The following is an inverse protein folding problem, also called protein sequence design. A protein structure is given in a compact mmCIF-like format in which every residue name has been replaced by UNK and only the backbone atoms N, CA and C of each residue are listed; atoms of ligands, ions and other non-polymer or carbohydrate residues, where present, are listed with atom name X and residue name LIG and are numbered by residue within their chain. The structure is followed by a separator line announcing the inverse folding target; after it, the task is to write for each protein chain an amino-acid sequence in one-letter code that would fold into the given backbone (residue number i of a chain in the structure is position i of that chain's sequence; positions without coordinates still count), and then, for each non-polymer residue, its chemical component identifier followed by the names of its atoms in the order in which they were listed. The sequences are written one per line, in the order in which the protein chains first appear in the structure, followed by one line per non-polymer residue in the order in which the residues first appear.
data_IF_369052853536
#
_entry.id   IF_369052853536
#
_cell.length_a   1.000
_cell.length_b   1.000
_cell.length_c   1.000
_cell.angle_alpha   90.00
_cell.angle_beta   90.00
_cell.angle_gamma   90.00
#
_symmetry.space_group_name_H-M   'P 1'
#
loop_
_entity.id
_entity.type
_entity.pdbx_description
1 polymer ?
#
# COMPACT_ATOMS: atom_id res chain seq x y z
N UNK A 1 2.34 -8.74 0.35
CA UNK A 1 3.33 -8.96 0.16
C UNK A 1 4.22 -9.18 -1.82
N UNK A 2 5.40 -9.42 -1.92
CA UNK A 2 5.48 -9.10 -3.41
C UNK A 2 6.88 -10.23 -3.97
N UNK A 3 6.41 -10.34 -5.23
CA UNK A 3 8.20 -10.84 -5.52
C UNK A 3 8.97 -10.30 -6.83
N UNK A 4 10.44 -10.31 -6.76
CA UNK A 4 11.24 -9.57 -7.27
C UNK A 4 12.44 -10.51 -7.69
N UNK A 5 12.74 -10.72 -8.82
CA UNK A 5 14.11 -11.67 -9.11
C UNK A 5 13.76 -13.07 -8.30
N UNK A 6 12.96 -13.88 -8.10
CA UNK A 6 12.69 -14.87 -7.39
C UNK A 6 12.81 -15.00 -5.99
N UNK A 7 12.89 -13.79 -5.47
CA UNK A 7 12.33 -13.36 -4.20
C UNK A 7 11.06 -13.11 -3.57
N UNK A 8 10.91 -13.48 -2.17
CA UNK A 8 9.48 -12.63 -1.92
C UNK A 8 9.87 -11.36 -0.83
N UNK A 9 9.31 -10.30 -1.00
CA UNK A 9 9.46 -9.45 -0.16
C UNK A 9 8.27 -9.35 0.59
N UNK A 10 8.90 -8.85 1.94
CA UNK A 10 7.35 -8.98 2.93
C UNK A 10 7.91 -7.86 3.65
N UNK A 11 6.76 -6.80 3.55
CA UNK A 11 6.67 -5.31 4.03
C UNK A 11 5.95 -5.22 5.35
N UNK A 12 6.09 -4.32 6.22
CA UNK A 12 5.23 -4.35 7.09
C UNK A 12 4.01 -2.86 6.49
N UNK A 13 3.87 -1.65 7.46
CA UNK A 13 3.23 -0.66 7.46
C UNK A 13 3.77 0.43 7.09
N UNK A 14 5.16 0.39 6.90
CA UNK A 14 5.71 1.71 6.01
C UNK A 14 5.88 2.88 6.91
N UNK A 15 5.64 2.68 7.94
CA UNK A 15 5.57 4.07 8.89
C UNK A 15 5.94 3.44 10.93
N UNK A 16 6.82 4.85 10.95
CA UNK A 16 7.20 4.34 12.59
C UNK A 16 5.94 3.99 12.96
N UNK A 17 6.61 3.23 14.32
CA UNK A 17 5.82 2.47 15.59
C UNK A 17 5.91 3.55 16.03
N UNK A 18 4.27 3.77 16.73
CA UNK A 18 3.74 5.26 17.37
C UNK A 18 2.50 4.61 18.57
N UNK A 19 2.81 5.13 19.80
CA UNK A 19 1.41 5.01 20.42
C UNK A 19 0.34 4.96 19.84
N UNK A 20 -1.17 5.17 20.29
CA UNK A 20 -2.23 5.57 20.02
C UNK A 20 -2.66 6.74 19.58
N UNK A 21 -1.78 7.69 20.63
CA UNK A 21 -1.62 9.19 20.27
C UNK A 21 -0.53 9.95 19.30
N UNK A 22 0.43 8.92 18.55
CA UNK A 22 1.45 9.02 17.52
C UNK A 22 2.77 9.79 17.83
N UNK A 23 2.97 8.85 18.82
CA UNK A 23 4.58 9.28 20.18
C UNK A 23 5.68 7.87 19.24
N UNK A 24 6.57 8.60 19.07
CA UNK A 24 7.37 7.65 18.17
C UNK A 24 7.69 6.63 19.40
N UNK A 25 8.26 5.17 18.63
CA UNK A 25 8.66 4.40 19.68
C UNK A 25 9.48 3.83 19.19
N UNK A 26 9.36 3.36 17.56
CA UNK A 26 11.25 2.51 16.60
C UNK A 26 10.17 2.76 15.88
N UNK A 27 11.24 2.11 14.51
CA UNK A 27 11.46 2.30 13.17
C UNK A 27 10.98 0.71 12.55
N UNK A 28 10.56 -0.59 13.44
CA UNK A 28 10.67 -1.88 12.85
C UNK A 28 9.33 -1.80 11.67
N UNK A 29 8.13 -1.33 11.39
CA UNK A 29 7.71 -1.42 10.72
C UNK A 29 8.03 -1.35 9.14
N UNK A 30 8.96 -0.32 8.77
CA UNK A 30 9.64 0.44 8.18
C UNK A 30 11.06 -0.88 7.68
N UNK A 31 11.13 -1.67 8.70
CA UNK A 31 11.92 -3.32 7.93
C UNK A 31 11.63 -3.74 6.88
N UNK A 32 12.15 -4.49 5.99
CA UNK A 32 11.37 -5.28 5.03
C UNK A 32 12.19 -6.47 5.21
N UNK A 33 11.83 -7.82 4.73
CA UNK A 33 12.11 -9.26 4.48
C UNK A 33 12.37 -9.57 3.34
N UNK A 34 13.26 -9.60 3.06
CA UNK A 34 13.62 -10.63 1.51
C UNK A 34 13.57 -12.23 1.91
N UNK A 35 12.73 -12.96 0.93
CA UNK A 35 12.82 -14.12 1.64
C UNK A 35 13.14 -15.21 0.48
N UNK A 36 14.40 -15.57 0.53
CA UNK A 36 14.74 -16.45 -0.91
C UNK A 36 13.99 -17.70 -1.14
N UNK A 37 13.70 -18.42 -2.56
CA UNK A 37 12.93 -19.46 -2.71
C UNK A 37 13.18 -20.48 -2.15
N UNK A 38 15.34 -20.79 -1.79
CA UNK A 38 15.11 -21.89 -0.43
C UNK A 38 14.64 -21.36 1.17
N UNK A 39 14.01 -20.32 1.75
CA UNK A 39 13.58 -20.19 2.86
C UNK A 39 14.71 -19.10 3.43
N UNK A 40 15.95 -18.93 2.95
CA UNK A 40 16.68 -17.74 3.25
C UNK A 40 16.16 -16.63 3.68
N UNK A 41 16.43 -16.18 4.37
CA UNK A 41 16.05 -14.94 5.11
C UNK A 41 17.14 -13.57 5.24
N UNK A 42 16.77 -12.58 4.38
CA UNK A 42 17.38 -11.45 5.05
C UNK A 42 16.96 -10.14 5.68
N UNK A 43 17.41 -9.68 6.44
CA UNK A 43 16.33 -8.44 6.78
C UNK A 43 17.11 -6.89 6.27
N UNK A 44 16.26 -5.94 5.32
CA UNK A 44 16.74 -5.05 4.62
C UNK A 44 15.70 -3.61 5.50
N UNK A 45 16.67 -2.72 6.08
CA UNK A 45 16.58 -1.36 6.34
C UNK A 45 15.67 -0.39 5.13
N UNK A 46 14.52 -0.36 5.18
CA UNK A 46 13.91 0.63 4.35
C UNK A 46 13.35 1.77 4.65
N UNK A 47 13.84 2.23 6.42
CA UNK A 47 13.33 3.56 6.38
C UNK A 47 13.72 4.76 5.61
N UNK A 48 14.72 5.33 4.77
CA UNK A 48 14.80 6.19 4.23
C UNK A 48 13.81 6.39 2.30
N UNK A 49 13.69 4.73 2.34
CA UNK A 49 12.53 4.23 0.84
C UNK A 49 11.40 5.23 1.42
N UNK A 50 10.70 4.41 2.44
CA UNK A 50 9.36 5.19 2.80
C UNK A 50 9.35 6.41 3.66
N UNK A 51 10.27 6.93 4.31
CA UNK A 51 10.46 8.33 4.37
C UNK A 51 10.42 9.09 3.29
N UNK A 52 11.36 8.80 2.09
CA UNK A 52 10.94 9.93 0.51
C UNK A 52 9.95 9.77 0.36
N UNK A 53 9.26 8.06 -0.13
CA UNK A 53 8.01 8.32 -0.80
C UNK A 53 6.82 9.23 0.71
N UNK A 54 6.90 9.13 1.30
CA UNK A 54 5.74 10.41 2.25
C UNK A 54 6.04 11.47 2.22
N UNK A 55 7.93 12.22 2.22
CA UNK A 55 8.10 13.26 2.09
C UNK A 55 7.52 13.72 0.77
N UNK A 56 7.82 13.52 -0.47
CA UNK A 56 7.93 13.85 -1.29
C UNK A 56 6.75 13.49 -2.32
N UNK A 57 5.89 12.95 -1.49
CA UNK A 57 4.26 12.84 -1.71
C UNK A 57 3.50 14.23 -1.16
N UNK A 58 4.42 14.81 0.21
CA UNK A 58 3.60 16.09 0.95
C UNK A 58 2.62 15.65 2.03
N UNK A 59 3.51 13.99 2.71
CA UNK A 59 3.24 14.23 4.06
C UNK A 59 4.14 13.80 4.78
N UNK A 60 5.35 14.28 5.27
CA UNK A 60 6.02 15.07 5.70
C UNK A 60 5.58 14.78 7.43
N UNK A 61 6.52 14.07 8.09
CA UNK A 61 6.36 13.74 9.46
C UNK A 61 6.00 15.66 10.33
N UNK A 62 5.02 15.16 10.90
CA UNK A 62 4.59 14.04 11.97
C UNK A 62 3.26 13.54 11.04
N UNK A 63 3.04 14.24 9.65
CA UNK A 63 1.98 13.25 8.86
C UNK A 63 2.55 11.74 8.61
N UNK A 64 2.02 10.88 7.77
CA UNK A 64 2.63 9.76 7.44
C UNK A 64 1.37 9.06 6.74
N UNK A 65 1.92 7.80 5.70
CA UNK A 65 1.82 6.81 4.89
C UNK A 65 0.93 5.79 5.66
N UNK A 66 -0.08 4.48 5.92
CA UNK A 66 0.47 3.04 6.24
C UNK A 66 0.47 2.39 5.03
N UNK A 67 0.90 1.32 4.86
CA UNK A 67 1.44 0.73 3.31
C UNK A 67 0.55 -0.64 3.87
N UNK A 68 -0.40 -1.46 3.29
CA UNK A 68 -1.19 -2.89 3.40
C UNK A 68 -0.57 -3.71 1.98
N UNK A 69 -0.14 -2.92 0.84
CA UNK A 69 -0.20 -3.78 -0.48
C UNK A 69 1.21 -2.97 -1.52
N UNK A 70 1.77 -3.64 -2.03
CA UNK A 70 3.08 -3.52 -2.75
C UNK A 70 3.28 -4.25 -3.87
N UNK A 71 3.56 -4.28 -5.06
CA UNK A 71 4.03 -5.04 -6.17
C UNK A 71 5.16 -4.40 -6.96
N UNK A 72 6.36 -5.38 -7.37
CA UNK A 72 7.04 -5.12 -8.12
C UNK A 72 6.69 -5.00 -9.46
N UNK A 73 6.84 -4.10 -10.47
CA UNK A 73 6.63 -4.86 -12.10
C UNK A 73 8.09 -4.83 -12.61
N UNK A 74 8.08 -6.22 -13.35
CA UNK A 74 9.00 -6.62 -14.01
C UNK A 74 9.58 -6.04 -15.60
N UNK A 75 8.59 -5.70 -16.28
CA UNK A 75 8.43 -4.98 -17.31
C UNK A 75 8.77 -3.51 -17.27
N UNK A 76 8.39 -3.00 -15.87
CA UNK A 76 9.38 -1.52 -15.83
C UNK A 76 10.17 -0.84 -15.08
N UNK A 77 10.45 -1.91 -14.60
CA UNK A 77 11.11 -2.20 -13.00
C UNK A 77 10.90 -1.08 -12.10
N UNK A 78 9.89 -0.72 -11.64
CA UNK A 78 9.23 -0.02 -10.61
C UNK A 78 8.21 -0.64 -9.71
N UNK A 79 8.60 -0.43 -8.56
CA UNK A 79 7.88 -0.72 -7.51
C UNK A 79 6.47 -0.09 -7.42
N UNK A 80 5.73 -0.31 -7.13
CA UNK A 80 4.07 -0.02 -7.18
C UNK A 80 3.41 -0.13 -5.53
N UNK A 81 2.69 1.22 -4.90
CA UNK A 81 2.40 1.04 -3.89
C UNK A 81 0.95 1.59 -3.98
N UNK A 82 -0.35 1.20 -3.24
CA UNK A 82 -1.45 1.68 -2.96
C UNK A 82 -1.57 1.80 -1.12
N UNK A 83 -1.33 2.58 -0.89
CA UNK A 83 -1.15 3.13 0.85
C UNK A 83 -2.56 2.63 0.96
N UNK A 84 -3.05 2.41 1.97
CA UNK A 84 -4.53 1.99 2.75
C UNK A 84 -4.72 3.71 3.40
N UNK A 85 -3.68 4.50 4.43
CA UNK A 85 -4.00 5.73 4.41
C UNK A 85 -3.11 6.26 4.55
N UNK A 86 -3.28 7.53 4.58
CA UNK A 86 -2.45 8.93 3.75
C UNK A 86 -3.00 10.34 4.91
N UNK A 87 -1.97 10.68 5.82
CA UNK A 87 -2.64 12.15 6.58
C UNK A 87 -1.35 12.96 6.95
N UNK A 88 -1.73 14.22 6.50
CA UNK A 88 -0.72 15.32 6.98
C UNK A 88 -0.71 15.72 8.24
N UNK A 89 -1.32 15.50 9.04
CA UNK A 89 -1.47 15.53 10.33
C UNK A 89 -1.12 14.20 10.75
N UNK A 90 -0.32 14.11 12.24
CA UNK A 90 0.02 13.41 13.22
C UNK A 90 -0.94 11.97 13.43
N UNK A 91 -0.15 10.77 13.74
CA UNK A 91 -1.12 9.55 14.02
C UNK A 91 -1.62 9.94 15.00
N UNK A 92 -3.53 9.57 14.67
CA UNK A 92 -4.01 8.58 15.91
C UNK A 92 -4.93 7.98 15.51
N UNK A 93 -5.51 6.87 16.35
CA UNK A 93 -5.62 5.47 16.14
C UNK A 93 -7.28 5.96 15.77
N UNK A 94 -8.02 6.40 16.35
CA UNK A 94 -8.75 6.33 15.90
C UNK A 94 -9.81 7.55 14.58
N UNK A 95 -8.65 8.40 14.31
CA UNK A 95 -8.68 9.34 13.46
C UNK A 95 -7.98 8.23 12.14
N UNK A 96 -7.38 7.84 12.02
CA UNK A 96 -7.06 6.57 10.95
C UNK A 96 -7.88 6.24 10.74
N UNK A 97 -9.06 6.01 11.17
CA UNK A 97 -10.10 4.85 10.44
C UNK A 97 -10.40 5.60 9.10
N UNK A 98 -10.58 6.91 9.50
CA UNK A 98 -10.99 7.75 8.38
C UNK A 98 -9.77 8.53 7.48
N UNK A 99 -8.67 8.52 7.28
CA UNK A 99 -7.44 8.60 6.66
C UNK A 99 -7.29 8.00 5.34
N UNK A 100 -8.26 6.83 4.66
CA UNK A 100 -8.05 6.36 3.46
C UNK A 100 -7.57 7.25 2.59
N UNK A 101 -6.91 6.46 1.77
CA UNK A 101 -6.11 7.47 0.53
C UNK A 101 -6.98 6.91 -0.92
N UNK A 102 -6.40 7.63 -2.31
CA UNK A 102 -7.12 6.91 -3.37
C UNK A 102 -5.60 7.14 -4.40
N UNK A 103 -4.82 7.62 -3.43
CA UNK A 103 -3.36 7.18 -4.09
C UNK A 103 -2.80 5.98 -4.80
N UNK A 104 -2.17 6.62 -5.71
CA UNK A 104 -1.11 5.25 -6.11
C UNK A 104 0.32 5.94 -6.56
N UNK A 105 1.01 5.04 -6.25
CA UNK A 105 2.09 5.59 -6.09
C UNK A 105 3.50 4.42 -6.71
N UNK A 106 4.00 4.69 -7.77
CA UNK A 106 5.08 4.27 -8.50
C UNK A 106 6.75 4.94 -8.13
N UNK A 107 7.58 4.11 -7.94
CA UNK A 107 8.77 4.32 -7.94
C UNK A 107 9.88 3.49 -8.45
N UNK A 108 11.23 4.17 -9.20
CA UNK A 108 11.79 3.06 -10.03
C UNK A 108 12.64 2.55 -8.56
N UNK A 109 13.86 1.52 -9.07
CA UNK A 109 14.41 0.39 -8.29
C UNK A 109 15.33 0.99 -6.94
N UNK A 110 15.07 1.83 -7.21
CA UNK A 110 16.22 2.89 -6.00
C UNK A 110 15.62 3.73 -5.33
N UNK A 111 14.34 4.18 -5.60
CA UNK A 111 13.30 5.49 -5.13
C UNK A 111 13.94 6.60 -5.24
N UNK A 112 14.85 7.04 -6.23
CA UNK A 112 15.21 7.70 -6.77
C UNK A 112 13.97 8.90 -7.94
N UNK A 113 13.00 8.01 -8.75
CA UNK A 113 11.83 8.90 -9.17
C UNK A 113 10.46 8.24 -8.15
N UNK A 114 10.45 8.87 -8.49
CA UNK A 114 8.35 8.87 -7.51
C UNK A 114 7.50 9.59 -7.73
N UNK A 115 6.80 9.24 -8.33
CA UNK A 115 5.06 9.27 -9.13
C UNK A 115 3.58 9.20 -8.34
N UNK A 116 3.34 9.86 -7.93
CA UNK A 116 1.88 10.08 -7.54
C UNK A 116 0.78 9.86 -8.41
N UNK A 117 -0.40 9.65 -8.33
CA UNK A 117 -1.48 9.64 -8.99
C UNK A 117 -2.70 9.50 -8.67
N UNK A 118 -3.97 10.35 -8.38
CA UNK A 118 -5.02 9.88 -7.30
C UNK A 118 -5.87 8.95 -8.64
N UNK A 119 -6.83 7.90 -7.68
CA UNK A 119 -6.94 7.16 -8.55
C UNK A 119 -8.91 6.92 -8.29
N UNK A 120 -9.47 7.90 -9.10
CA UNK A 120 -10.88 7.31 -8.23
C UNK A 120 -11.11 8.77 -7.64
N UNK A 121 -12.31 8.91 -6.71
CA UNK A 121 -12.67 9.47 -5.32
C UNK A 121 -12.53 9.13 -4.32
N UNK A 122 -12.17 9.62 -3.33
CA UNK A 122 -11.75 9.63 -1.57
C UNK A 122 -12.71 8.55 -1.17
N UNK A 123 -12.87 7.66 -0.36
CA UNK A 123 -13.82 7.50 0.77
C UNK A 123 -13.10 7.16 2.01
N UNK A 124 -13.38 7.79 2.65
CA UNK A 124 -12.19 7.92 3.66
C UNK A 124 -12.28 6.86 4.78
N UNK A 125 -12.98 5.84 4.62
CA UNK A 125 -13.10 4.71 5.51
C UNK A 125 -12.73 3.42 4.85
N UNK A 126 -12.54 3.50 3.61
CA UNK A 126 -12.22 3.07 2.57
C UNK A 126 -10.89 2.79 1.85
N UNK A 127 -10.25 1.98 2.95
CA UNK A 127 -8.49 2.12 2.28
C UNK A 127 -8.01 0.62 1.49
N UNK A 128 -7.23 0.55 0.72
CA UNK A 128 -6.31 -0.53 -0.05
C UNK A 128 -5.80 -1.56 1.20
N UNK A 129 -5.85 -2.69 0.74
CA UNK A 129 -5.63 -3.96 1.65
C UNK A 129 -4.81 -4.38 0.60
N UNK A 130 -5.01 -4.67 -1.00
CA UNK A 130 -4.37 -5.56 -1.48
C UNK A 130 -4.00 -5.49 -2.75
N UNK A 131 -3.10 -5.91 -3.69
CA UNK A 131 -3.63 -5.88 -5.40
C UNK A 131 -2.63 -6.52 -6.04
N UNK A 132 -2.81 -7.01 -7.85
CA UNK A 132 -2.11 -7.07 -8.18
C UNK A 132 -2.55 -6.52 -9.66
N UNK A 133 -1.38 -6.90 -10.45
CA UNK A 133 -1.29 -6.58 -11.66
C UNK A 133 -1.79 -8.64 -12.20
N UNK A 134 -3.06 -7.63 -13.83
CA UNK A 134 -3.74 -8.48 -14.46
C UNK A 134 -3.10 -8.76 -15.56
N UNK A 135 -2.68 -10.65 -15.33
CA UNK A 135 -2.25 -11.33 -16.27
C UNK A 135 -2.29 -11.09 -17.50
N UNK A 136 -1.64 -11.15 -18.17
CA UNK A 136 -1.60 -10.76 -19.96
C UNK A 136 -1.84 -9.36 -20.14
N UNK A 137 -1.75 -8.44 -19.59
CA UNK A 137 -1.97 -7.04 -19.64
C UNK A 137 -0.63 -6.22 -19.58
N UNK A 138 0.49 -6.57 -19.49
CA UNK A 138 1.73 -5.83 -19.79
C UNK A 138 1.83 -5.18 -18.58
N UNK A 139 1.63 -5.48 -17.45
CA UNK A 139 1.35 -4.50 -16.12
C UNK A 139 0.78 -3.39 -15.98
N UNK A 140 -0.60 -3.27 -17.15
CA UNK A 140 -1.33 -1.80 -16.90
C UNK A 140 -2.44 -2.62 -16.43
N UNK A 141 -3.14 -3.19 -16.10
CA UNK A 141 -4.54 -3.28 -15.27
C UNK A 141 -3.92 -3.98 -14.07
N UNK A 142 -4.64 -3.10 -13.23
CA UNK A 142 -4.25 -3.26 -11.52
C UNK A 142 -6.07 -3.93 -11.44
N UNK A 143 -6.00 -4.65 -10.41
CA UNK A 143 -6.90 -5.36 -9.95
C UNK A 143 -6.41 -5.25 -8.38
N UNK A 144 -7.69 -4.29 -7.21
CA UNK A 144 -6.99 -3.97 -6.04
C UNK A 144 -8.60 -4.63 -4.94
N UNK A 145 -8.16 -4.72 -4.01
CA UNK A 145 -8.59 -4.81 -2.55
C UNK A 145 -8.83 -3.52 -1.90
N UNK A 146 -10.13 -3.17 -1.33
CA UNK A 146 -10.12 -2.21 -0.43
C UNK A 146 -11.44 -2.54 0.70
N UNK A 147 -10.71 -2.58 1.75
CA UNK A 147 -11.84 -2.82 3.17
C UNK A 147 -11.64 -1.75 4.20
N UNK A 148 -12.99 -2.11 4.80
CA UNK A 148 -13.82 -0.67 5.60
C UNK A 148 -13.40 -1.05 7.09
N UNK A 149 -12.84 -0.33 8.07
CA UNK A 149 -12.71 -0.78 9.02
C UNK A 149 -13.09 0.19 10.18
N UNK A 150 -14.85 0.72 10.49
CA UNK A 150 -15.50 2.15 11.17
C UNK A 150 -16.36 1.04 12.28
N UNK A 151 -15.98 1.45 13.47
CA UNK A 151 -16.28 1.12 14.61
C UNK A 151 -16.78 -0.24 14.55
N UNK A 152 -15.98 -1.42 14.33
CA UNK A 152 -15.95 -2.46 14.88
C UNK A 152 -16.88 -3.25 13.37
N UNK A 153 -17.36 -2.48 12.72
CA UNK A 153 -17.93 -2.96 11.38
C UNK A 153 -16.83 -3.27 10.10
N UNK A 154 -17.32 -4.11 9.28
CA UNK A 154 -15.64 -4.82 8.36
C UNK A 154 -16.40 -4.57 6.95
N UNK A 155 -15.89 -4.40 5.70
CA UNK A 155 -16.41 -4.46 4.53
C UNK A 155 -15.23 -4.36 3.70
N UNK A 156 -15.65 -5.44 2.43
CA UNK A 156 -14.31 -5.67 1.58
C UNK A 156 -15.21 -5.16 0.24
N UNK A 157 -14.33 -4.55 -0.73
CA UNK A 157 -14.84 -3.87 -2.04
C UNK A 157 -13.42 -4.70 -3.27
N UNK A 158 -14.02 -4.97 -4.19
CA UNK A 158 -13.12 -5.19 -5.29
C UNK A 158 -13.09 -4.00 -6.53
N UNK A 159 -12.01 -3.63 -6.88
CA UNK A 159 -11.62 -2.46 -8.16
C UNK A 159 -11.17 -2.97 -8.81
N UNK A 160 -11.29 -1.97 -10.37
CA UNK A 160 -10.34 -2.63 -11.39
C UNK A 160 -9.98 -1.31 -12.18
N UNK A 161 -8.85 -1.04 -12.33
CA UNK A 161 -8.91 -0.01 -12.72
C UNK A 161 -7.18 0.30 -13.73
N UNK A 162 -6.43 0.60 -14.89
CA UNK A 162 -5.48 1.07 -15.49
C UNK A 162 -4.82 1.93 -14.57
N UNK A 163 -2.60 1.31 -15.01
CA UNK A 163 -2.10 2.29 -14.70
C UNK A 163 -2.27 3.66 -14.76
N UNK A 164 -2.90 4.46 -15.65
CA UNK A 164 -3.04 5.88 -16.32
C UNK A 164 -4.23 6.37 -15.03
N UNK A 165 -4.88 5.35 -14.45
CA UNK A 165 -6.29 6.15 -13.70
C UNK A 165 -7.58 5.78 -14.21
N UNK A 166 -7.79 5.21 -15.40
CA UNK A 166 -9.00 4.92 -15.82
C UNK A 166 -9.54 3.69 -15.21
N UNK A 167 -10.62 3.32 -14.38
CA UNK A 167 -11.28 2.48 -13.73
C UNK A 167 -12.54 2.30 -14.47
N UNK A 168 -11.81 0.90 -14.93
CA UNK A 168 -12.94 0.00 -15.58
C UNK A 168 -14.28 -0.30 -14.68
N UNK A 169 -13.90 -0.99 -13.32
CA UNK A 169 -14.89 -1.27 -12.72
C UNK A 169 -14.45 -0.78 -11.10
N UNK A 170 -15.88 -0.25 -10.66
CA UNK A 170 -16.06 0.71 -9.95
C UNK A 170 -16.07 -0.14 -8.72
N UNK A 171 -15.76 -0.09 -6.86
CA UNK A 171 -15.70 -0.41 -5.88
C UNK A 171 -17.09 -1.16 -5.78
N UNK A 172 -16.66 -2.42 -6.39
CA UNK A 172 -18.01 -3.59 -6.13
C UNK A 172 -17.62 -4.34 -4.55
N UNK A 173 -18.65 -4.21 -4.09
CA UNK A 173 -18.87 -5.02 -2.34
C UNK A 173 -18.82 -6.49 -2.77
N UNK A 174 -18.11 -7.07 -1.97
CA UNK A 174 -17.74 -8.58 -2.06
C UNK A 174 -18.00 -9.67 -0.72
N UNK A 175 -17.31 -8.08 0.23
CA UNK A 175 -18.11 -9.04 1.34
C UNK A 175 -18.52 -7.93 2.56
N UNK A 176 -19.52 -8.02 3.30
CA UNK A 176 -20.38 -7.14 3.88
C UNK A 176 -19.59 -7.37 5.50
N UNK A 177 -19.04 -8.02 5.81
CA UNK A 177 -18.54 -8.88 7.44
C UNK A 177 -17.37 -8.93 7.70
N UNK A 178 -16.38 -9.22 6.59
CA UNK A 178 -15.03 -9.87 6.80
C UNK A 178 -14.10 -8.64 6.00
N UNK A 179 -12.98 -8.43 6.41
CA UNK A 179 -11.68 -7.78 5.58
C UNK A 179 -11.30 -9.30 4.74
N UNK A 180 -10.70 -8.63 3.73
CA UNK A 180 -9.73 -9.38 2.63
C UNK A 180 -9.10 -8.44 2.33
N UNK A 181 -7.46 -9.02 2.69
CA UNK A 181 -6.33 -8.40 2.80
C UNK A 181 -5.12 -9.02 1.50
N UNK A 182 -5.52 -10.01 1.09
CA UNK A 182 -5.05 -10.95 0.25
C UNK A 182 -5.57 -10.99 -1.49
N UNK A 183 -5.33 -10.54 -2.90
CA UNK A 183 -6.05 -11.03 -3.66
C UNK A 183 -4.51 -12.11 -4.52
N UNK A 184 -4.55 -12.88 -5.22
CA UNK A 184 -3.72 -13.29 -6.38
C UNK A 184 -4.37 -14.23 -7.74
N UNK A 185 -3.67 -14.09 -8.52
CA UNK A 185 -4.13 -15.37 -9.48
C UNK A 185 -3.70 -16.39 -9.10
N UNK A 186 -4.79 -17.27 -8.85
CA UNK A 186 -4.63 -18.99 -8.64
C UNK A 186 -4.71 -19.91 -9.68
#
# INVERSE_FOLDING_TARGET
MTVKDDKLYVGGLGKEWTTGQGVLVNHNPQWIKVVGHLGDVSHVDWVENYNKIRKEGGFMYPGYMVFESCAWSSSEKKWYFLPRRASKERYDEKLDEHRATNLMISADENFENISYKSIGTIVPIRGYSSFKFVPETNERLIIALKSEEDNGSTRTYVTLFDVNGLILVQDKLISNKLKYEGIEFI
#
